data_IF_514379000870
#
_entry.id   IF_514379000870
#
_cell.length_a   1.000
_cell.length_b   1.000
_cell.length_c   1.000
_cell.angle_alpha   90.00
_cell.angle_beta   90.00
_cell.angle_gamma   90.00
#
_symmetry.space_group_name_H-M   'P 1'
#
loop_
_entity.id
_entity.type
_entity.pdbx_description
1 polymer ?
#
# COMPACT_ATOMS: atom_id res chain seq x y z
N UNK A 1 4.73 -15.45 7.78
CA UNK A 1 3.72 -14.41 8.06
C UNK A 1 4.27 -13.98 6.43
N UNK A 2 2.96 -14.13 5.71
CA UNK A 2 3.24 -13.78 4.02
C UNK A 2 3.40 -12.33 3.77
N UNK A 3 4.53 -12.18 3.06
CA UNK A 3 4.19 -10.63 2.60
C UNK A 3 3.39 -10.88 1.08
N UNK A 4 3.01 -9.16 1.35
CA UNK A 4 1.95 -8.93 0.41
C UNK A 4 2.49 -8.74 -0.82
N UNK A 5 2.94 -9.46 -1.91
CA UNK A 5 3.37 -9.32 -3.24
C UNK A 5 2.79 -7.64 -3.65
N UNK A 6 3.22 -6.61 -3.24
CA UNK A 6 3.52 -5.17 -4.20
C UNK A 6 4.42 -5.93 -5.35
N UNK A 7 5.12 -6.55 -5.89
CA UNK A 7 6.32 -7.16 -6.62
C UNK A 7 5.86 -7.47 -8.19
N UNK A 8 4.85 -6.53 -9.03
CA UNK A 8 4.31 -7.05 -10.08
C UNK A 8 3.85 -5.49 -10.97
N UNK A 9 3.53 -4.60 -10.33
CA UNK A 9 3.03 -3.41 -11.38
C UNK A 9 4.21 -2.48 -11.67
N UNK A 10 3.96 -2.14 -13.16
CA UNK A 10 5.51 -1.71 -13.92
C UNK A 10 4.95 -0.06 -13.74
N UNK A 11 5.89 0.28 -13.59
CA UNK A 11 6.25 1.95 -13.29
C UNK A 11 5.11 2.64 -14.80
N UNK A 12 4.05 3.73 -14.52
CA UNK A 12 3.78 4.19 -15.59
C UNK A 12 1.86 3.37 -15.32
N UNK A 13 2.10 2.30 -14.99
CA UNK A 13 1.13 1.60 -15.40
C UNK A 13 -0.42 2.30 -14.10
N UNK A 14 -1.81 2.75 -14.28
CA UNK A 14 -2.89 3.16 -14.12
C UNK A 14 -3.46 2.22 -13.12
N UNK A 15 -3.47 2.86 -11.87
CA UNK A 15 -4.00 1.75 -10.99
C UNK A 15 -4.74 2.16 -10.14
N UNK A 16 -6.08 1.28 -9.25
CA UNK A 16 -6.98 2.08 -8.68
C UNK A 16 -6.31 0.91 -6.75
N UNK A 17 -6.34 1.53 -5.98
CA UNK A 17 -6.23 1.12 -4.50
C UNK A 17 -7.16 0.87 -3.80
N UNK A 18 -7.36 -0.25 -3.20
CA UNK A 18 -8.85 -0.10 -2.24
C UNK A 18 -8.15 -0.63 -1.50
N UNK A 19 -8.82 -0.08 0.16
CA UNK A 19 -7.87 -0.49 1.12
C UNK A 19 -9.11 -0.37 2.16
N UNK A 20 -9.26 -1.62 2.98
CA UNK A 20 -10.13 -1.96 4.16
C UNK A 20 -9.39 -1.51 5.57
N UNK A 21 -10.15 -1.02 6.20
CA UNK A 21 -9.89 -0.96 7.54
C UNK A 21 -11.32 -2.03 8.04
N UNK A 22 -11.14 -3.27 9.17
CA UNK A 22 -12.09 -3.88 9.46
C UNK A 22 -12.37 -2.86 11.11
N UNK A 23 -13.13 -2.74 11.48
CA UNK A 23 -13.72 -2.01 12.72
C UNK A 23 -14.84 -2.90 13.52
N UNK A 24 -15.36 -2.66 14.74
CA UNK A 24 -15.78 -3.69 15.30
C UNK A 24 -16.87 -4.04 15.25
N UNK A 25 -17.44 -2.99 14.20
CA UNK A 25 -19.31 -3.30 14.33
C UNK A 25 -19.08 -3.07 12.31
N UNK A 26 -18.56 -2.32 11.48
CA UNK A 26 -18.48 -2.24 9.92
C UNK A 26 -16.95 -1.79 9.73
N UNK A 27 -17.01 -2.18 8.01
CA UNK A 27 -15.24 -1.86 7.46
C UNK A 27 -15.48 -0.15 6.97
N UNK A 28 -14.37 0.05 7.10
CA UNK A 28 -14.28 1.30 6.39
C UNK A 28 -13.61 0.71 5.11
N UNK A 29 -13.95 1.30 4.13
CA UNK A 29 -13.08 1.55 2.19
C UNK A 29 -12.80 2.65 2.05
N UNK A 30 -11.74 2.62 1.79
CA UNK A 30 -11.76 3.78 0.82
C UNK A 30 -10.81 3.48 -0.72
N UNK A 31 -10.54 4.14 -1.52
CA UNK A 31 -9.94 3.57 -2.46
C UNK A 31 -9.13 5.20 -3.37
N UNK A 32 -8.07 4.52 -3.88
CA UNK A 32 -6.92 6.13 -4.41
C UNK A 32 -6.77 5.55 -5.35
N UNK A 33 -6.67 6.51 -6.82
CA UNK A 33 -6.17 6.28 -7.89
C UNK A 33 -5.05 6.93 -8.50
N UNK A 34 -4.35 6.61 -9.44
CA UNK A 34 -3.28 6.99 -9.74
C UNK A 34 -2.54 6.08 -10.63
N UNK A 35 -1.17 6.69 -11.10
CA UNK A 35 -0.34 6.32 -12.21
C UNK A 35 1.40 5.40 -11.08
N UNK A 36 1.45 4.26 -11.25
CA UNK A 36 2.46 3.78 -10.33
C UNK A 36 3.85 4.31 -10.79
N UNK A 37 4.28 4.92 -9.78
CA UNK A 37 5.71 5.54 -9.74
C UNK A 37 6.64 4.45 -9.48
N UNK A 38 6.85 3.56 -8.54
CA UNK A 38 7.33 2.54 -8.28
C UNK A 38 6.47 1.66 -6.91
N UNK A 39 7.04 0.63 -6.96
CA UNK A 39 6.81 -0.43 -5.87
C UNK A 39 7.94 -1.01 -5.01
N UNK A 40 7.97 -1.28 -3.65
CA UNK A 40 9.40 -1.47 -2.92
C UNK A 40 8.58 -1.73 -1.30
N UNK A 41 9.88 -2.43 -0.74
CA UNK A 41 9.62 -2.63 0.90
C UNK A 41 10.56 -1.40 1.37
N UNK A 42 9.74 -1.43 2.45
CA UNK A 42 10.75 -0.11 3.39
C UNK A 42 10.15 -0.66 4.68
N UNK A 43 11.65 -0.45 5.57
CA UNK A 43 11.94 -0.27 7.28
C UNK A 43 10.75 0.87 7.23
N UNK A 44 9.96 0.36 8.64
CA UNK A 44 8.69 1.29 9.11
C UNK A 44 9.98 1.83 10.01
N UNK A 45 9.66 2.98 10.37
CA UNK A 45 10.11 3.94 11.85
C UNK A 45 9.10 3.42 12.94
N UNK A 46 7.81 3.19 13.09
CA UNK A 46 6.75 3.23 14.02
C UNK A 46 7.12 2.16 15.25
N UNK A 47 7.14 2.77 16.17
CA UNK A 47 7.36 1.88 17.55
C UNK A 47 6.24 0.90 17.82
N UNK A 48 5.27 0.85 17.06
CA UNK A 48 4.05 -0.04 17.69
C UNK A 48 3.89 -1.47 16.17
N UNK A 49 5.55 -1.55 15.10
CA UNK A 49 5.43 -2.36 14.46
C UNK A 49 6.40 -3.46 15.53
N UNK A 50 6.35 -3.71 16.49
CA UNK A 50 7.06 -4.80 17.33
C UNK A 50 7.21 -6.50 16.33
N UNK A 51 8.20 -6.15 15.54
CA UNK A 51 8.47 -7.68 14.93
C UNK A 51 9.84 -7.86 15.54
N UNK A 52 10.50 -9.46 15.61
CA UNK A 52 11.43 -9.90 15.64
C UNK A 52 12.65 -9.09 15.27
N UNK A 53 13.16 -8.59 15.93
CA UNK A 53 14.46 -7.31 16.09
C UNK A 53 14.39 -6.10 15.29
N UNK A 54 13.27 -5.93 15.31
CA UNK A 54 13.11 -4.38 15.37
C UNK A 54 12.70 -3.27 14.25
N UNK A 55 12.49 -4.67 13.00
CA UNK A 55 12.74 -3.99 11.57
C UNK A 55 11.20 -4.69 11.33
N UNK A 56 10.32 -4.00 10.87
CA UNK A 56 9.37 -4.46 9.93
C UNK A 56 9.33 -3.69 8.77
N UNK A 57 9.10 -4.86 7.48
CA UNK A 57 9.10 -4.34 6.10
C UNK A 57 8.12 -4.39 5.56
N UNK A 58 7.47 -3.28 4.91
CA UNK A 58 5.87 -2.96 4.82
C UNK A 58 5.98 -3.00 2.79
N UNK A 59 5.49 -4.02 2.39
CA UNK A 59 5.26 -2.80 0.87
C UNK A 59 4.59 -2.11 0.56
N UNK A 60 5.08 -1.16 -0.03
CA UNK A 60 4.67 0.52 -0.16
C UNK A 60 4.76 0.77 -2.09
N UNK A 61 3.75 1.37 -1.99
CA UNK A 61 3.07 1.49 -3.30
C UNK A 61 3.38 3.34 -3.42
N UNK A 62 4.44 3.98 -4.47
CA UNK A 62 4.35 5.23 -4.73
C UNK A 62 3.50 5.26 -6.03
N UNK A 63 2.70 6.48 -5.77
CA UNK A 63 1.28 6.59 -6.97
C UNK A 63 1.59 8.20 -7.13
N UNK A 64 1.52 8.34 -8.53
CA UNK A 64 1.03 10.02 -8.89
C UNK A 64 -0.59 9.94 -9.31
N UNK A 65 -0.51 11.20 -8.41
CA UNK A 65 -2.51 11.31 -8.29
C UNK A 65 -2.68 11.98 -9.63
N UNK A 66 -3.49 11.84 -9.95
CA UNK A 66 -4.24 12.80 -10.78
C UNK A 66 -4.38 14.74 -11.30
N UNK A 67 -3.91 14.94 -9.87
CA UNK A 67 -3.81 16.62 -9.34
C UNK A 67 -1.63 16.70 -9.78
N UNK A 68 -1.01 15.53 -9.89
CA UNK A 68 0.24 15.81 -10.15
C UNK A 68 0.63 15.56 -8.32
N UNK A 69 0.00 15.02 -7.06
CA UNK A 69 0.44 14.76 -6.06
C UNK A 69 0.95 13.19 -5.92
N UNK A 70 1.89 13.38 -4.70
CA UNK A 70 2.67 12.30 -4.46
C UNK A 70 2.29 11.03 -3.83
N UNK A 71 1.20 10.51 -3.58
CA UNK A 71 0.47 9.44 -2.50
C UNK A 71 1.79 8.42 -2.26
N UNK A 72 1.94 7.96 -1.28
CA UNK A 72 2.49 6.80 -0.77
C UNK A 72 1.96 5.87 0.16
N UNK A 73 1.46 4.52 -0.56
CA UNK A 73 0.34 3.78 0.33
C UNK A 73 1.25 2.75 0.76
N UNK A 74 0.65 2.34 2.34
CA UNK A 74 1.37 1.24 3.10
C UNK A 74 0.55 0.22 2.41
N UNK A 75 1.10 -0.99 2.26
CA UNK A 75 0.01 -2.16 1.85
C UNK A 75 0.14 -3.15 2.61
N UNK A 76 -1.30 -3.57 2.81
CA UNK A 76 -1.19 -5.05 3.99
C UNK A 76 -2.41 -6.08 3.21
N UNK A 77 -2.66 -6.80 4.30
CA UNK A 77 -3.53 -8.00 3.74
C UNK A 77 -5.01 -7.31 3.05
N UNK A 78 -5.18 -6.20 3.77
CA UNK A 78 -6.94 -5.72 2.81
C UNK A 78 -6.49 -4.73 1.94
N UNK A 79 -5.59 -4.69 1.47
CA UNK A 79 -5.32 -3.78 0.30
C UNK A 79 -5.54 -4.38 -1.02
N UNK A 80 -6.13 -4.02 -1.50
CA UNK A 80 -5.95 -4.79 -3.18
C UNK A 80 -5.87 -3.83 -4.41
N UNK A 81 -5.28 -4.21 -5.21
CA UNK A 81 -4.94 -3.25 -6.18
C UNK A 81 -5.36 -4.07 -7.39
N UNK A 82 -6.31 -3.12 -8.45
CA UNK A 82 -7.02 -3.31 -9.87
C UNK A 82 -6.20 -2.59 -10.68
N UNK A 83 -5.64 -2.66 -11.84
CA UNK A 83 -5.34 -1.95 -13.07
C UNK A 83 -6.73 -1.66 -13.86
N UNK A 84 -6.31 -0.47 -14.10
CA UNK A 84 -7.99 0.57 -15.10
C UNK A 84 -7.45 1.43 -16.31
#
# INVERSE_FOLDING_TARGET
>A
MMAHQAQGFDAGTRVRVIQQTPLRDRTWTQDVEGVVIRCRQAKTGSWFAHAKDDQYWLDRLELRLDDGEIAILNLDQYSVIEII
#
